data_IF_046455535827
#
_entry.id   IF_046455535827
#
_cell.length_a   1.000
_cell.length_b   1.000
_cell.length_c   1.000
_cell.angle_alpha   90.00
_cell.angle_beta   90.00
_cell.angle_gamma   90.00
#
_symmetry.space_group_name_H-M   'P 1'
#
loop_
_entity.id
_entity.type
_entity.pdbx_description
1 polymer ?
#
# COMPACT_ATOMS: atom_id res chain seq x y z
N UNK A 1 -28.90 9.27 -34.31
CA UNK A 1 -28.92 9.92 -32.99
C UNK A 1 -27.54 10.26 -32.80
N UNK A 2 -27.60 11.68 -32.18
CA UNK A 2 -26.17 12.33 -31.52
C UNK A 2 -26.43 12.34 -29.67
N UNK A 3 -25.61 11.73 -29.40
CA UNK A 3 -25.10 11.21 -27.91
C UNK A 3 -24.37 12.84 -27.16
N UNK A 4 -25.11 13.48 -26.57
CA UNK A 4 -23.61 14.16 -26.04
C UNK A 4 -23.68 14.15 -24.61
N UNK A 5 -22.52 14.00 -23.85
CA UNK A 5 -22.48 13.23 -22.53
C UNK A 5 -21.22 13.56 -22.19
N UNK A 6 -21.02 14.45 -20.84
CA UNK A 6 -19.75 14.80 -20.45
C UNK A 6 -20.30 14.53 -19.06
N UNK A 7 -18.81 13.83 -17.93
CA UNK A 7 -18.89 13.83 -16.75
C UNK A 7 -19.08 15.06 -15.68
N UNK A 8 -20.47 14.82 -14.53
CA UNK A 8 -20.17 16.42 -13.91
C UNK A 8 -18.64 16.96 -13.41
N UNK A 9 -18.05 15.83 -12.52
CA UNK A 9 -17.06 16.03 -12.30
C UNK A 9 -15.62 15.34 -13.01
N UNK A 10 -14.00 15.98 -12.96
CA UNK A 10 -13.37 15.57 -13.30
C UNK A 10 -12.26 14.51 -12.76
N UNK A 11 -12.42 14.26 -11.31
CA UNK A 11 -11.72 13.62 -10.87
C UNK A 11 -13.41 12.40 -10.26
N UNK A 12 -12.93 11.15 -10.43
CA UNK A 12 -14.03 10.02 -10.18
C UNK A 12 -13.01 8.53 -9.79
N UNK A 13 -12.89 8.33 -8.60
CA UNK A 13 -12.04 7.42 -8.22
C UNK A 13 -12.37 6.59 -6.62
N UNK A 14 -11.93 5.53 -7.39
CA UNK A 14 -12.04 4.36 -5.80
C UNK A 14 -10.91 4.05 -5.05
N UNK A 15 -10.84 3.96 -3.76
CA UNK A 15 -9.59 3.18 -3.09
C UNK A 15 -9.37 1.83 -3.21
N UNK A 16 -7.97 0.92 -3.15
CA UNK A 16 -7.92 -0.18 -2.75
C UNK A 16 -6.50 0.17 -1.86
N UNK A 17 -7.18 -0.72 -0.14
CA UNK A 17 -6.20 -0.91 0.76
C UNK A 17 -5.94 -2.67 0.31
N UNK A 18 -4.60 -2.79 -0.27
CA UNK A 18 -3.72 -4.03 -0.09
C UNK A 18 -3.11 -4.09 1.11
N UNK A 19 -2.70 -3.29 1.71
CA UNK A 19 -1.62 -3.29 2.31
C UNK A 19 -1.84 -4.12 4.14
N UNK A 20 -3.56 -3.95 4.46
CA UNK A 20 -4.08 -4.41 5.67
C UNK A 20 -4.30 -5.95 4.74
N UNK A 21 -5.27 -5.79 3.91
CA UNK A 21 -5.46 -6.96 3.09
C UNK A 21 -5.36 -7.30 1.80
N UNK A 22 -4.64 -8.51 1.56
CA UNK A 22 -3.34 -8.57 -0.33
C UNK A 22 -4.29 -9.32 -0.70
N UNK A 23 -4.27 -8.42 -1.81
CA UNK A 23 -5.57 -8.94 -3.04
C UNK A 23 -4.11 -9.42 -4.56
N UNK A 24 -4.32 -9.89 -4.68
CA UNK A 24 -3.92 -10.86 -6.03
C UNK A 24 -3.94 -9.66 -7.21
N UNK A 25 -2.88 -9.77 -8.31
CA UNK A 25 -2.98 -9.12 -9.28
C UNK A 25 -4.34 -8.97 -9.78
N UNK A 26 -4.79 -10.45 -10.02
CA UNK A 26 -5.99 -10.52 -10.54
C UNK A 26 -7.05 -10.16 -10.28
N UNK A 27 -7.65 -10.12 -8.43
CA UNK A 27 -8.33 -9.60 -8.25
C UNK A 27 -8.19 -7.97 -8.06
N UNK A 28 -7.40 -7.18 -8.18
CA UNK A 28 -6.91 -6.10 -8.75
C UNK A 28 -7.47 -5.60 -9.70
N UNK A 29 -7.37 -6.43 -10.71
CA UNK A 29 -7.74 -6.05 -12.06
C UNK A 29 -9.36 -6.33 -12.43
N UNK A 30 -9.88 -6.71 -11.63
CA UNK A 30 -11.39 -7.15 -11.47
C UNK A 30 -11.72 -5.48 -10.57
N UNK A 31 -11.06 -4.89 -9.62
CA UNK A 31 -11.38 -3.63 -8.81
C UNK A 31 -11.30 -2.84 -10.22
N UNK A 32 -10.23 -2.86 -10.99
CA UNK A 32 -10.07 -1.84 -12.09
C UNK A 32 -11.49 -2.06 -13.09
N UNK A 33 -12.02 -3.47 -13.35
CA UNK A 33 -12.93 -3.28 -14.10
C UNK A 33 -14.27 -2.84 -13.30
N UNK A 34 -14.64 -3.08 -12.49
CA UNK A 34 -15.52 -2.52 -11.51
C UNK A 34 -15.73 -1.11 -11.43
N UNK A 35 -14.92 -0.61 -11.40
CA UNK A 35 -14.14 0.96 -11.45
C UNK A 35 -14.93 1.66 -13.07
N UNK A 36 -14.05 0.92 -14.17
CA UNK A 36 -14.46 1.11 -15.48
C UNK A 36 -16.21 0.98 -16.02
N UNK A 37 -16.70 0.04 -15.13
CA UNK A 37 -17.88 -0.30 -15.36
C UNK A 37 -18.77 0.93 -15.08
N UNK A 38 -18.46 2.08 -13.97
CA UNK A 38 -18.95 2.54 -13.11
C UNK A 38 -18.27 4.16 -13.50
N UNK A 39 -17.89 4.28 -14.93
CA UNK A 39 -17.08 5.54 -15.43
C UNK A 39 -16.17 6.17 -14.48
N UNK A 40 -15.71 5.24 -13.52
CA UNK A 40 -14.37 6.15 -12.76
C UNK A 40 -13.43 5.79 -14.29
N UNK A 41 -12.56 6.75 -13.15
CA UNK A 41 -10.98 7.06 -13.97
C UNK A 41 -9.41 7.69 -13.01
N UNK A 42 -10.14 7.14 -12.14
CA UNK A 42 -8.65 6.79 -11.01
C UNK A 42 -8.94 5.86 -10.40
N UNK A 43 -7.94 5.57 -9.24
CA UNK A 43 -7.50 4.00 -8.82
C UNK A 43 -6.65 4.68 -7.99
N UNK A 44 -6.96 4.47 -6.31
CA UNK A 44 -6.25 4.98 -5.68
C UNK A 44 -5.57 3.80 -4.65
N UNK A 45 -4.42 3.55 -5.10
CA UNK A 45 -3.64 2.19 -4.70
C UNK A 45 -3.11 1.95 -3.74
N UNK A 46 -3.54 1.87 -2.42
CA UNK A 46 -3.06 1.98 -1.05
C UNK A 46 -2.04 0.50 -0.42
N UNK A 47 -0.38 1.03 -1.33
CA UNK A 47 0.59 -0.46 -1.53
C UNK A 47 0.90 -0.59 -0.32
N UNK A 48 1.22 0.21 1.08
CA UNK A 48 2.10 -0.05 2.10
C UNK A 48 1.26 0.08 3.56
N UNK A 49 1.62 -0.63 4.22
CA UNK A 49 0.68 -0.17 5.65
C UNK A 49 1.47 -1.23 6.81
N UNK A 50 1.11 -0.99 8.33
CA UNK A 50 1.82 -1.68 9.30
C UNK A 50 1.85 -3.31 9.06
N UNK A 51 0.64 -3.66 8.80
CA UNK A 51 0.65 -4.93 8.61
C UNK A 51 1.07 -5.85 7.08
N UNK A 52 1.42 -5.20 6.39
CA UNK A 52 2.07 -5.46 5.17
C UNK A 52 2.79 -4.23 3.93
N UNK A 53 3.77 -5.04 3.30
CA UNK A 53 4.62 -4.16 2.42
C UNK A 53 4.10 -4.57 1.02
N UNK A 54 3.60 -4.34 0.06
CA UNK A 54 3.16 -4.68 -1.20
C UNK A 54 3.87 -4.40 -2.07
N UNK A 55 4.70 -3.53 -2.67
CA UNK A 55 5.59 -3.47 -3.60
C UNK A 55 6.45 -4.03 -3.76
N UNK A 56 7.56 -4.49 -4.69
CA UNK A 56 8.58 -4.71 -4.74
C UNK A 56 9.54 -3.42 -5.15
N UNK A 57 10.45 -3.63 -4.22
CA UNK A 57 11.54 -2.49 -4.40
C UNK A 57 12.86 -3.21 -4.20
N UNK A 58 13.89 -2.79 -5.07
CA UNK A 58 14.52 -3.75 -6.00
C UNK A 58 15.94 -3.28 -4.76
N UNK A 59 16.30 -1.93 -4.41
CA UNK A 59 16.57 -1.39 -3.76
C UNK A 59 16.88 -1.65 -2.41
N UNK A 60 15.61 -1.70 -2.03
CA UNK A 60 15.41 -2.56 -0.30
C UNK A 60 14.57 -3.85 -0.83
N UNK A 61 14.94 -4.66 -0.52
CA UNK A 61 14.28 -6.32 -1.17
C UNK A 61 14.07 -6.83 0.07
N UNK A 62 14.41 -6.42 1.52
CA UNK A 62 13.78 -6.65 2.93
C UNK A 62 12.76 -6.17 2.54
N UNK A 63 11.88 -4.96 1.94
CA UNK A 63 10.34 -4.66 2.38
C UNK A 63 9.63 -6.05 1.79
N UNK A 64 9.96 -6.73 0.97
CA UNK A 64 8.93 -7.84 0.45
C UNK A 64 9.58 -9.41 1.07
N UNK A 65 10.42 -9.50 1.42
CA UNK A 65 11.04 -10.79 1.97
C UNK A 65 10.55 -10.71 3.50
N UNK A 66 10.02 -9.60 4.38
CA UNK A 66 10.28 -9.44 5.97
C UNK A 66 9.06 -8.64 6.10
N UNK A 67 8.65 -7.84 5.07
CA UNK A 67 7.43 -6.51 5.20
C UNK A 67 6.31 -7.00 4.49
N UNK A 68 6.36 -7.89 3.79
CA UNK A 68 5.15 -8.30 3.07
C UNK A 68 4.44 -9.58 3.73
N UNK A 69 5.11 -10.11 5.08
CA UNK A 69 4.28 -10.95 5.51
C UNK A 69 4.02 -11.05 7.06
N UNK A 70 2.73 -11.36 7.47
CA UNK A 70 2.57 -10.96 9.27
C UNK A 70 2.31 -12.40 9.23
N UNK A 71 2.75 -12.70 10.85
CA UNK A 71 2.68 -14.32 11.64
C UNK A 71 1.31 -14.77 11.60
N UNK A 72 0.05 -13.54 11.60
CA UNK A 72 -1.30 -14.32 12.04
C UNK A 72 -2.17 -12.79 11.90
N UNK A 73 -3.17 -12.94 11.87
CA UNK A 73 -4.38 -11.74 11.67
C UNK A 73 -5.20 -11.88 13.08
N UNK A 74 -5.56 -10.59 13.07
CA UNK A 74 -6.53 -10.33 14.61
C UNK A 74 -8.04 -10.57 13.63
N UNK A 75 -8.67 -11.32 14.63
CA UNK A 75 -9.89 -11.88 14.34
C UNK A 75 -10.72 -11.03 15.10
N UNK A 76 -11.79 -10.37 14.21
CA UNK A 76 -12.74 -9.28 14.93
C UNK A 76 -12.26 -7.55 14.60
N UNK A 77 -12.71 -7.30 15.67
CA UNK A 77 -12.32 -5.96 15.96
C UNK A 77 -11.10 -5.70 17.00
N UNK A 78 -10.59 -4.25 16.97
CA UNK A 78 -9.63 -3.59 17.73
C UNK A 78 -10.27 -2.98 18.66
N UNK A 79 -9.45 -2.91 19.45
CA UNK A 79 -9.89 -1.55 21.10
C UNK A 79 -10.32 -1.94 22.34
N UNK A 80 -9.75 -1.29 23.03
CA UNK A 80 -9.76 -1.93 24.55
C UNK A 80 -11.52 -2.66 24.59
N UNK A 81 -12.34 -2.34 24.34
CA UNK A 81 -13.37 -3.40 24.47
C UNK A 81 -13.73 -4.65 23.80
N UNK A 82 -12.79 -4.78 23.30
CA UNK A 82 -12.69 -6.16 22.18
C UNK A 82 -11.46 -6.94 23.09
N UNK A 83 -10.97 -7.21 23.68
CA UNK A 83 -9.92 -7.43 24.63
C UNK A 83 -10.66 -8.85 25.52
N UNK A 84 -10.16 -10.17 25.29
CA UNK A 84 -8.83 -10.32 24.97
C UNK A 84 -8.79 -10.66 23.17
N UNK A 85 -7.72 -10.52 22.40
CA UNK A 85 -8.08 -10.82 21.36
C UNK A 85 -7.54 -12.05 20.95
N UNK A 86 -8.38 -12.26 19.54
CA UNK A 86 -8.06 -13.66 19.07
C UNK A 86 -7.38 -13.50 18.07
N UNK A 87 -6.46 -14.31 17.68
CA UNK A 87 -6.07 -14.53 16.02
C UNK A 87 -6.24 -15.93 15.78
N UNK A 88 -5.63 -16.11 14.54
CA UNK A 88 -6.38 -16.81 13.29
C UNK A 88 -5.01 -18.35 13.57
N UNK A 89 -3.75 -17.41 14.44
CA UNK A 89 -2.63 -18.25 14.31
C UNK A 89 -2.17 -18.88 12.53
N UNK A 90 -2.56 -18.20 11.81
CA UNK A 90 -1.98 -18.27 10.01
C UNK A 90 -1.23 -17.02 9.55
N UNK A 91 0.01 -17.56 9.01
CA UNK A 91 0.67 -16.69 8.22
C UNK A 91 0.15 -16.25 7.13
N UNK A 92 -0.01 -14.76 6.58
CA UNK A 92 -0.65 -13.98 5.71
C UNK A 92 0.34 -12.70 5.14
N UNK A 93 -0.23 -13.11 3.79
CA UNK A 93 0.82 -11.80 2.96
C UNK A 93 0.69 -12.34 1.70
N UNK A 94 1.50 -11.47 1.07
CA UNK A 94 1.52 -11.47 -0.67
C UNK A 94 2.45 -10.30 -1.05
N UNK A 95 2.91 -9.58 -2.27
CA UNK A 95 2.89 -8.49 -2.83
C UNK A 95 3.27 -8.64 -4.20
N UNK A 96 3.44 -7.39 -4.78
CA UNK A 96 3.57 -7.22 -6.12
C UNK A 96 5.29 -7.15 -6.43
N UNK A 97 5.34 -8.32 -7.77
CA UNK A 97 6.56 -7.89 -8.53
C UNK A 97 6.31 -6.27 -9.19
N UNK A 98 7.83 -6.13 -9.76
CA UNK A 98 7.38 -4.54 -10.25
C UNK A 98 7.02 -5.32 -11.85
N UNK A 99 7.21 -6.91 -11.86
CA UNK A 99 6.32 -6.88 -13.91
C UNK A 99 4.45 -7.04 -13.45
N UNK A 100 4.50 -7.81 -12.44
CA UNK A 100 2.83 -7.63 -11.80
C UNK A 100 2.18 -5.88 -11.68
N UNK A 101 2.91 -4.94 -11.00
CA UNK A 101 2.93 -3.67 -11.24
C UNK A 101 2.54 -3.01 -12.61
N UNK A 102 3.04 -3.34 -13.46
CA UNK A 102 3.74 -3.05 -14.75
C UNK A 102 2.15 -3.64 -15.68
N UNK A 103 2.08 -4.37 -15.56
CA UNK A 103 1.03 -5.39 -16.06
C UNK A 103 -0.65 -4.48 -15.60
N UNK A 104 -0.52 -4.50 -14.23
CA UNK A 104 -2.00 -3.91 -13.76
C UNK A 104 -1.81 -2.40 -14.23
N UNK A 105 -0.85 -1.53 -14.39
CA UNK A 105 -0.92 -0.32 -14.91
C UNK A 105 -1.00 -0.59 -16.15
N UNK A 106 -0.85 -1.00 -17.35
CA UNK A 106 -0.84 -1.15 -18.33
C UNK A 106 -2.59 -1.71 -18.76
N UNK A 107 -3.02 -2.42 -18.12
CA UNK A 107 -4.73 -2.86 -17.94
C UNK A 107 -5.57 -1.59 -17.25
N UNK A 108 -5.18 -1.08 -16.52
CA UNK A 108 -5.89 -0.21 -16.09
C UNK A 108 -5.76 1.58 -16.88
N UNK A 109 -4.68 1.38 -17.95
CA UNK A 109 -4.88 2.55 -19.07
C UNK A 109 -5.21 2.18 -20.48
N UNK A 110 -5.43 0.86 -20.45
CA UNK A 110 -6.53 0.34 -21.19
C UNK A 110 -8.21 0.96 -21.36
N UNK A 111 -8.25 0.87 -19.91
CA UNK A 111 -9.78 1.14 -19.40
C UNK A 111 -9.95 2.77 -19.15
N UNK A 112 -8.97 3.88 -19.62
CA UNK A 112 -8.60 5.10 -19.34
C UNK A 112 -8.66 5.11 -17.86
N UNK A 113 -8.01 4.50 -17.28
CA UNK A 113 -8.10 4.50 -15.36
C UNK A 113 -6.62 4.98 -14.87
N UNK A 114 -6.32 5.80 -14.53
CA UNK A 114 -4.93 6.40 -14.36
C UNK A 114 -5.15 5.66 -12.19
N UNK A 115 -3.64 4.81 -12.35
CA UNK A 115 -3.50 4.63 -11.05
C UNK A 115 -2.83 5.69 -10.02
N UNK A 116 -3.02 6.00 -9.16
CA UNK A 116 -2.32 6.92 -8.09
C UNK A 116 -2.12 6.21 -6.84
N UNK A 117 -0.69 6.06 -6.96
CA UNK A 117 -0.33 4.53 -6.22
C UNK A 117 0.11 5.72 -4.61
N UNK A 118 -0.08 4.60 -3.29
CA UNK A 118 0.22 5.80 -2.20
C UNK A 118 1.35 4.67 -1.29
N UNK A 119 2.22 5.44 -1.39
CA UNK A 119 3.32 4.38 0.05
C UNK A 119 3.23 5.75 1.28
N UNK A 120 2.29 5.05 2.20
CA UNK A 120 2.04 5.96 3.55
C UNK A 120 3.52 6.49 4.33
N UNK A 121 3.90 7.63 4.76
CA UNK A 121 4.49 8.14 5.69
C UNK A 121 4.04 9.17 6.37
N UNK A 122 4.83 9.55 7.42
CA UNK A 122 6.13 8.28 7.99
C UNK A 122 5.12 7.53 8.95
N UNK A 123 4.32 7.59 9.54
CA UNK A 123 2.89 6.57 9.70
C UNK A 123 2.96 5.79 9.06
N UNK A 124 2.22 4.32 9.49
CA UNK A 124 1.81 3.48 8.90
C UNK A 124 3.07 2.75 8.15
N UNK A 125 4.30 2.84 8.61
CA UNK A 125 5.58 2.05 8.16
C UNK A 125 6.06 0.79 8.69
N UNK A 126 5.43 0.28 9.56
CA UNK A 126 6.00 -0.68 10.96
C UNK A 126 6.18 -1.98 9.96
N UNK A 127 5.51 -2.33 8.75
CA UNK A 127 5.98 -3.30 7.97
C UNK A 127 7.56 -3.08 7.29
N UNK A 128 7.44 -2.11 7.47
CA UNK A 128 9.34 -1.26 6.71
C UNK A 128 10.65 -1.56 8.18
N UNK A 129 9.81 -0.86 8.76
CA UNK A 129 10.49 -0.88 10.01
C UNK A 129 10.88 -2.50 10.59
N UNK A 130 9.71 -3.55 10.63
CA UNK A 130 10.29 -4.72 10.59
C UNK A 130 11.46 -5.23 9.90
N UNK A 131 11.37 -4.43 7.93
CA UNK A 131 12.43 -4.93 7.13
C UNK A 131 14.10 -4.25 7.66
N UNK A 132 13.52 -3.12 7.85
CA UNK A 132 14.73 -1.97 8.11
C UNK A 132 14.80 -1.32 9.32
N UNK A 133 15.40 -1.86 10.74
CA UNK A 133 14.85 -1.15 11.88
C UNK A 133 15.49 0.05 12.45
N UNK A 134 16.96 0.42 11.94
CA UNK A 134 17.40 1.43 11.68
C UNK A 134 16.59 2.46 11.21
N UNK A 135 15.40 2.42 10.74
CA UNK A 135 14.62 3.67 9.98
C UNK A 135 13.71 4.20 10.87
N UNK A 136 13.38 3.29 12.03
CA UNK A 136 13.07 4.17 13.45
C UNK A 136 13.42 4.74 14.41
N UNK A 137 12.86 5.69 15.19
CA UNK A 137 13.43 6.35 16.21
C UNK A 137 14.19 5.56 17.02
N UNK A 138 13.55 4.56 17.15
CA UNK A 138 13.40 3.45 18.72
C UNK A 138 14.46 2.09 17.80
N UNK A 139 15.88 1.46 18.51
CA UNK A 139 16.45 0.66 17.51
C UNK A 139 15.55 -0.90 17.21
N UNK A 140 14.33 -0.67 17.41
CA UNK A 140 13.18 -1.90 17.67
C UNK A 140 13.84 -3.26 18.49
N UNK A 141 13.17 -4.60 18.55
CA UNK A 141 13.16 -5.20 17.10
C UNK A 141 11.27 -4.45 16.58
N UNK A 142 10.94 -4.77 15.64
CA UNK A 142 10.01 -4.36 14.99
C UNK A 142 9.03 -5.63 14.33
N UNK A 143 8.04 -6.14 14.23
CA UNK A 143 7.69 -6.61 13.80
C UNK A 143 6.28 -6.39 13.03
N UNK A 144 6.16 -7.34 11.81
CA UNK A 144 5.18 -7.17 10.87
C UNK A 144 3.98 -6.82 11.82
N UNK A 145 2.79 -6.12 11.80
CA UNK A 145 1.74 -5.57 12.67
C UNK A 145 0.68 -6.82 12.24
N UNK A 146 0.07 -7.34 13.64
CA UNK A 146 -1.37 -8.60 13.33
C UNK A 146 -2.78 -7.96 13.68
N UNK A 147 -2.48 -6.74 13.72
CA UNK A 147 -3.80 -6.01 14.29
C UNK A 147 -3.46 -5.02 13.86
N UNK A 148 -4.86 -4.03 13.98
CA UNK A 148 -5.15 -3.06 13.33
C UNK A 148 -4.87 -1.87 13.71
N UNK A 149 -5.42 -0.23 13.82
CA UNK A 149 -5.51 0.76 14.80
C UNK A 149 -3.88 1.28 14.36
N UNK A 150 -3.62 2.60 14.65
CA UNK A 150 -2.42 3.44 14.92
C UNK A 150 -1.42 2.64 15.66
N UNK A 151 -0.23 2.97 15.23
CA UNK A 151 1.03 2.56 15.86
C UNK A 151 1.86 4.43 15.83
N UNK A 152 2.55 3.91 17.19
CA UNK A 152 3.74 5.23 17.51
C UNK A 152 4.87 4.70 16.79
N UNK A 153 5.38 3.74 16.63
CA UNK A 153 6.44 3.22 15.50
C UNK A 153 6.50 4.17 14.58
N UNK A 154 7.06 4.94 13.78
CA UNK A 154 6.79 5.85 12.57
C UNK A 154 7.88 5.62 12.02
N UNK A 155 8.51 6.02 10.57
CA UNK A 155 9.81 6.94 10.51
C UNK A 155 10.53 7.85 11.18
N UNK A 156 11.70 8.02 11.18
CA UNK A 156 12.37 9.11 11.96
C UNK A 156 13.04 9.81 11.54
N UNK A 157 12.11 11.14 11.33
CA UNK A 157 11.92 12.24 10.62
C UNK A 157 13.82 13.30 10.91
N UNK A 158 13.84 13.03 11.76
CA UNK A 158 15.01 12.91 12.19
C UNK A 158 16.60 12.17 12.03
N UNK A 159 16.99 11.78 11.07
CA UNK A 159 17.97 10.48 10.31
C UNK A 159 17.56 10.64 9.34
N UNK A 160 18.73 11.41 8.04
CA UNK A 160 19.31 11.59 7.06
C UNK A 160 18.91 10.44 6.08
N UNK A 161 19.16 9.09 6.47
CA UNK A 161 19.21 7.76 6.09
C UNK A 161 17.61 7.24 6.15
N UNK A 162 17.01 8.01 6.81
CA UNK A 162 15.24 7.64 6.09
C UNK A 162 15.27 8.58 5.21
N UNK A 163 15.28 9.96 4.89
CA UNK A 163 15.18 10.60 3.46
C UNK A 163 16.18 9.99 2.31
N UNK A 164 16.86 9.14 2.60
CA UNK A 164 17.50 8.67 1.62
C UNK A 164 16.64 7.16 1.48
N UNK A 165 16.23 6.85 2.39
CA UNK A 165 15.48 5.51 1.79
C UNK A 165 14.49 5.76 1.41
N UNK A 166 13.65 7.02 1.44
CA UNK A 166 12.52 6.93 1.03
C UNK A 166 12.43 7.82 -0.45
N UNK A 167 13.79 8.68 -0.83
CA UNK A 167 14.40 9.07 -1.93
C UNK A 167 14.28 7.73 -3.09
N UNK A 168 14.79 6.77 -2.57
CA UNK A 168 15.58 5.19 -3.59
C UNK A 168 13.83 4.51 -3.43
N UNK A 169 12.87 4.32 -2.37
CA UNK A 169 11.82 3.82 -2.70
C UNK A 169 11.22 4.30 -4.09
N UNK A 170 11.01 5.88 -3.82
CA UNK A 170 9.97 6.96 -4.65
C UNK A 170 10.78 6.73 -6.19
N UNK A 171 12.03 6.74 -6.30
CA UNK A 171 12.39 6.61 -7.66
C UNK A 171 12.01 5.32 -8.29
N UNK A 172 11.89 4.00 -7.56
CA UNK A 172 10.76 2.95 -7.84
C UNK A 172 9.78 2.84 -8.72
N UNK A 173 9.24 4.10 -7.58
CA UNK A 173 7.70 4.02 -7.48
C UNK A 173 7.41 4.61 -8.90
N UNK A 174 8.08 6.50 -9.02
CA UNK A 174 8.04 7.18 -10.10
C UNK A 174 8.10 6.15 -11.52
N UNK A 175 8.96 5.40 -11.41
CA UNK A 175 9.89 4.17 -13.08
C UNK A 175 8.85 3.74 -13.06
N UNK A 176 7.68 3.31 -12.56
CA UNK A 176 6.23 1.90 -12.42
C UNK A 176 5.26 2.81 -13.07
N UNK A 177 4.90 3.77 -12.73
CA UNK A 177 3.68 4.60 -12.42
C UNK A 177 3.30 5.75 -13.47
N UNK A 178 2.52 6.47 -14.14
CA UNK A 178 2.77 6.91 -15.62
C UNK A 178 2.13 8.20 -14.45
N UNK A 179 1.46 7.83 -13.65
CA UNK A 179 0.35 9.25 -12.87
C UNK A 179 1.27 10.46 -12.50
N UNK A 180 0.64 11.75 -12.69
CA UNK A 180 0.79 12.76 -12.51
C UNK A 180 1.05 13.00 -10.93
N UNK A 181 0.55 11.88 -10.04
CA UNK A 181 0.10 12.05 -8.73
C UNK A 181 1.07 11.04 -8.55
N UNK A 182 1.76 11.04 -6.81
CA UNK A 182 1.50 9.70 -5.92
C UNK A 182 1.26 10.25 -4.78
N UNK A 183 0.28 9.42 -3.66
CA UNK A 183 -0.08 9.87 -2.60
C UNK A 183 0.98 9.11 -2.21
N UNK A 184 1.69 10.03 -0.43
CA UNK A 184 1.91 9.61 0.44
C UNK A 184 1.99 9.57 1.75
N UNK A 185 0.21 9.46 1.78
CA UNK A 185 -0.53 8.94 3.32
C UNK A 185 -0.53 10.88 4.24
N UNK A 186 0.48 10.71 5.36
CA UNK A 186 0.39 11.76 5.79
C UNK A 186 -1.04 11.94 7.10
N UNK A 187 -1.16 10.81 7.09
CA UNK A 187 -2.82 11.19 8.14
C UNK A 187 -2.32 11.25 10.03
N UNK A 188 -0.96 10.63 9.85
CA UNK A 188 -0.47 10.26 11.45
C UNK A 188 0.85 10.84 11.36
#
# INVERSE_FOLDING_TARGET
MTIKDKPHFAYRGGMLDVGRHFFNAEEVKKFIDILALHKMNSFHWHLTEDQGWRIEIKKYPNLTKVGSMRKETLIGRYGKKYAPYKFDGKPYGGFFTQDEIREVVRYATERYIEIIPEIDMPGHMVAALASYPELGCTKGPYEVRTKWGISTEVLCAGRESTFEFIEGVLDEVVALFPSKYIHIGGDE
#
